data_IF_253457457552
#
_entry.id   IF_253457457552
#
_cell.length_a   1.000
_cell.length_b   1.000
_cell.length_c   1.000
_cell.angle_alpha   90.00
_cell.angle_beta   90.00
_cell.angle_gamma   90.00
#
_symmetry.space_group_name_H-M   'P 1'
#
loop_
_entity.id
_entity.type
_entity.pdbx_description
1 polymer ?
#
# COMPACT_ATOMS: atom_id res chain seq x y z
N UNK A 1 -10.90 32.86 -12.06
CA UNK A 1 -11.92 34.51 -11.89
C UNK A 1 -12.51 34.96 -10.57
N UNK A 2 -12.54 35.98 -10.77
CA UNK A 2 -13.77 36.24 -9.30
C UNK A 2 -14.63 35.77 -9.37
N UNK A 3 -15.73 35.11 -9.88
CA UNK A 3 -16.49 33.89 -9.99
C UNK A 3 -16.14 32.79 -9.12
N UNK A 4 -15.06 32.72 -9.88
CA UNK A 4 -14.06 30.78 -9.12
C UNK A 4 -14.21 31.41 -7.37
N UNK A 5 -13.74 31.92 -7.01
CA UNK A 5 -13.14 32.90 -5.81
C UNK A 5 -14.15 32.42 -4.97
N UNK A 6 -15.77 33.53 -5.50
CA UNK A 6 -17.19 33.35 -4.55
C UNK A 6 -17.07 31.57 -4.14
N UNK A 7 -17.09 31.26 -5.36
CA UNK A 7 -17.40 29.63 -4.62
C UNK A 7 -16.44 29.00 -3.70
N UNK A 8 -15.53 29.72 -4.10
CA UNK A 8 -14.71 29.09 -2.91
C UNK A 8 -14.67 29.17 -1.21
N UNK A 9 -15.04 30.34 -1.56
CA UNK A 9 -16.01 30.65 0.16
C UNK A 9 -17.20 30.21 0.64
N UNK A 10 -17.42 29.59 -0.36
CA UNK A 10 -18.72 28.54 0.81
C UNK A 10 -17.60 27.20 1.23
N UNK A 11 -16.38 27.05 0.68
CA UNK A 11 -15.57 25.64 1.65
C UNK A 11 -15.08 26.22 3.08
N UNK A 12 -15.46 25.29 3.99
CA UNK A 12 -14.87 26.39 5.23
C UNK A 12 -13.49 26.70 4.96
N UNK A 13 -12.75 27.64 6.13
CA UNK A 13 -11.82 28.48 5.97
C UNK A 13 -10.72 27.51 6.23
N UNK A 14 -10.32 26.16 7.38
CA UNK A 14 -9.70 25.16 6.98
C UNK A 14 -9.72 24.29 6.19
N UNK A 15 -10.45 24.14 5.13
CA UNK A 15 -10.55 23.12 3.96
C UNK A 15 -10.25 24.09 2.51
N UNK A 16 -10.26 25.41 2.51
CA UNK A 16 -9.75 26.28 1.28
C UNK A 16 -8.15 26.48 1.05
N UNK A 17 -7.22 26.45 1.87
CA UNK A 17 -5.88 26.23 1.46
C UNK A 17 -5.96 24.78 0.69
N UNK A 18 -6.20 23.83 1.41
CA UNK A 18 -5.87 22.48 0.42
C UNK A 18 -7.20 22.66 -0.90
N UNK A 19 -7.90 23.05 -1.04
CA UNK A 19 -8.89 23.10 -2.14
C UNK A 19 -8.47 23.82 -3.69
N UNK A 20 -8.21 24.94 -2.65
CA UNK A 20 -7.52 25.73 -3.52
C UNK A 20 -5.94 24.87 -4.61
N UNK A 21 -5.35 24.60 -4.14
CA UNK A 21 -3.81 23.78 -3.88
C UNK A 21 -4.31 22.73 -4.56
N UNK A 22 -5.32 21.87 -4.54
CA UNK A 22 -5.90 20.94 -5.25
C UNK A 22 -6.53 21.19 -6.69
N UNK A 23 -7.29 22.27 -6.93
CA UNK A 23 -8.14 22.66 -8.12
C UNK A 23 -7.14 23.20 -8.64
N UNK A 24 -5.58 23.93 -8.45
CA UNK A 24 -4.66 24.74 -9.04
C UNK A 24 -3.70 23.26 -9.69
N UNK A 25 -3.19 22.26 -9.00
CA UNK A 25 -2.79 21.06 -9.78
C UNK A 25 -3.83 20.48 -10.58
N UNK A 26 -4.78 20.36 -10.68
CA UNK A 26 -6.12 19.61 -11.36
C UNK A 26 -5.98 20.34 -13.06
N UNK A 27 -6.13 22.07 -12.72
CA UNK A 27 -6.04 22.83 -13.74
C UNK A 27 -4.67 22.43 -14.64
N UNK A 28 -3.61 22.49 -13.94
CA UNK A 28 -2.46 22.46 -14.76
C UNK A 28 -2.44 21.12 -15.59
N UNK A 29 -2.58 19.99 -14.76
CA UNK A 29 -2.71 18.66 -15.55
C UNK A 29 -3.59 18.72 -16.72
N UNK A 30 -4.70 19.26 -16.51
CA UNK A 30 -5.67 19.33 -17.46
C UNK A 30 -5.20 20.47 -18.56
N UNK A 31 -4.18 21.15 -18.35
CA UNK A 31 -3.78 22.43 -19.17
C UNK A 31 -4.98 23.45 -18.97
N UNK A 32 -5.57 23.97 -18.10
CA UNK A 32 -6.74 25.20 -18.05
C UNK A 32 -5.75 26.45 -17.87
N UNK A 33 -5.50 27.17 -18.81
CA UNK A 33 -5.18 28.46 -18.75
C UNK A 33 -6.01 29.15 -17.64
N UNK A 34 -7.10 29.09 -17.30
CA UNK A 34 -8.06 30.30 -16.61
C UNK A 34 -9.15 29.44 -16.29
N UNK A 35 -8.71 29.48 -14.73
CA UNK A 35 -9.95 28.88 -13.54
C UNK A 35 -11.19 29.45 -13.79
N UNK A 36 -11.70 28.84 -14.08
CA UNK A 36 -13.33 29.28 -14.73
C UNK A 36 -14.34 28.46 -13.62
N UNK A 37 -15.47 28.48 -13.47
CA UNK A 37 -16.13 28.15 -12.39
C UNK A 37 -16.66 26.63 -13.21
N UNK A 38 -16.63 26.41 -14.18
CA UNK A 38 -16.54 24.82 -14.64
C UNK A 38 -15.11 24.01 -14.51
N UNK A 39 -14.23 24.76 -14.62
CA UNK A 39 -12.89 23.85 -14.22
C UNK A 39 -13.12 23.39 -12.72
N UNK A 40 -13.50 24.52 -11.24
CA UNK A 40 -13.60 24.10 -10.13
C UNK A 40 -14.22 22.80 -9.75
N UNK A 41 -16.04 23.15 -10.60
CA UNK A 41 -16.45 22.07 -10.51
C UNK A 41 -15.89 20.78 -11.02
N UNK A 42 -15.01 20.36 -11.99
CA UNK A 42 -14.92 19.03 -12.69
C UNK A 42 -13.26 18.91 -12.14
N UNK A 43 -12.76 19.78 -11.36
CA UNK A 43 -11.54 19.24 -10.36
C UNK A 43 -12.46 18.74 -9.03
N UNK A 44 -13.36 19.73 -8.59
CA UNK A 44 -13.93 18.83 -7.43
C UNK A 44 -14.63 17.90 -7.56
N UNK A 45 -15.10 17.35 -8.86
CA UNK A 45 -15.83 15.96 -8.67
C UNK A 45 -14.86 14.84 -9.32
N UNK A 46 -13.63 15.17 -9.46
CA UNK A 46 -12.23 14.41 -9.94
C UNK A 46 -12.17 13.81 -8.70
N UNK A 47 -11.86 15.20 -7.64
CA UNK A 47 -10.69 14.97 -6.63
C UNK A 47 -11.88 14.22 -5.33
N UNK A 48 -13.40 14.16 -5.49
CA UNK A 48 -14.09 14.06 -4.52
C UNK A 48 -14.65 12.83 -4.40
N UNK A 49 -14.97 11.39 -3.89
CA UNK A 49 -15.77 10.42 -4.38
C UNK A 49 -17.01 10.61 -4.58
N UNK A 50 -17.79 9.84 -5.26
CA UNK A 50 -18.93 10.00 -5.54
C UNK A 50 -19.53 9.83 -4.33
N UNK A 51 -20.63 10.82 -3.90
CA UNK A 51 -21.20 11.01 -2.74
C UNK A 51 -20.91 11.81 -1.85
N UNK A 52 -19.15 12.45 -1.59
CA UNK A 52 -18.73 13.47 -0.79
C UNK A 52 -19.61 14.74 -0.97
N UNK A 53 -19.87 14.57 -1.71
CA UNK A 53 -20.52 15.93 -2.12
C UNK A 53 -21.98 16.77 -1.85
N UNK A 54 -22.28 15.21 -1.45
CA UNK A 54 -23.76 15.30 -0.90
C UNK A 54 -23.83 15.44 0.32
N UNK A 55 -22.65 14.87 1.08
CA UNK A 55 -22.65 15.05 2.05
C UNK A 55 -22.04 15.93 2.87
N UNK A 56 -21.11 16.76 2.65
CA UNK A 56 -20.42 18.12 2.62
C UNK A 56 -21.94 19.36 2.26
N UNK A 57 -22.66 19.02 1.36
CA UNK A 57 -24.13 19.83 1.47
C UNK A 57 -25.08 19.68 2.21
N UNK A 58 -25.28 18.65 3.12
CA UNK A 58 -25.26 17.96 4.46
C UNK A 58 -24.87 18.92 5.54
N UNK A 59 -23.85 18.41 5.47
CA UNK A 59 -22.90 19.09 6.90
C UNK A 59 -22.95 21.25 6.38
N UNK A 60 -22.72 21.08 5.06
CA UNK A 60 -23.00 22.70 5.34
C UNK A 60 -24.75 23.08 5.26
N UNK A 61 -25.91 22.66 5.58
CA UNK A 61 -27.05 22.97 5.97
C UNK A 61 -27.30 22.96 6.85
N UNK A 62 -26.91 21.81 7.64
CA UNK A 62 -26.62 21.94 9.32
C UNK A 62 -26.09 22.86 9.81
N UNK A 63 -24.66 23.71 9.54
CA UNK A 63 -23.99 24.16 10.23
C UNK A 63 -24.69 25.99 9.84
N UNK A 64 -25.57 26.14 8.55
CA UNK A 64 -26.42 26.93 8.47
C UNK A 64 -27.89 26.99 9.20
N UNK A 65 -28.40 25.71 9.37
CA UNK A 65 -29.39 25.64 10.46
C UNK A 65 -28.80 26.49 11.57
N UNK A 66 -27.83 25.46 11.93
CA UNK A 66 -27.32 26.32 13.77
C UNK A 66 -26.60 27.34 13.49
N UNK A 67 -26.62 28.53 12.49
CA UNK A 67 -26.17 29.70 12.51
C UNK A 67 -25.01 29.53 13.06
N UNK A 68 -24.02 28.62 12.45
CA UNK A 68 -22.12 28.85 12.52
C UNK A 68 -21.82 29.86 12.05
N UNK A 69 -21.37 30.95 11.82
CA UNK A 69 -20.55 31.54 10.55
C UNK A 69 -19.26 30.71 10.08
N UNK A 70 -19.50 30.34 8.82
CA UNK A 70 -18.45 29.69 8.34
C UNK A 70 -17.43 30.37 8.07
N UNK A 71 -17.30 31.60 8.34
CA UNK A 71 -16.15 32.63 8.05
C UNK A 71 -15.60 32.58 8.89
N UNK A 72 -16.15 32.84 10.08
CA UNK A 72 -15.50 32.45 11.72
C UNK A 72 -14.70 32.34 12.04
N UNK A 73 -15.22 30.53 11.84
CA UNK A 73 -14.73 29.18 12.42
C UNK A 73 -13.08 29.15 12.21
N UNK A 74 -12.34 30.30 13.24
CA UNK A 74 -11.12 29.67 13.64
C UNK A 74 -10.71 28.10 14.25
N UNK A 75 -9.88 27.30 13.65
CA UNK A 75 -9.62 26.19 14.42
C UNK A 75 -8.84 26.76 15.62
N UNK A 76 -9.81 26.13 16.50
CA UNK A 76 -9.15 26.53 17.84
C UNK A 76 -8.82 24.85 17.99
N UNK A 77 -7.75 24.86 18.45
CA UNK A 77 -6.68 23.07 18.74
C UNK A 77 -8.11 22.10 19.41
N UNK A 78 -8.79 22.46 20.02
CA UNK A 78 -10.06 21.89 20.68
C UNK A 78 -11.77 21.30 19.91
N UNK A 79 -11.56 22.20 19.17
CA UNK A 79 -13.17 21.67 17.92
C UNK A 79 -11.96 20.71 17.01
N UNK A 80 -11.08 20.60 16.51
CA UNK A 80 -10.25 19.77 15.72
C UNK A 80 -10.31 18.51 16.45
N UNK A 81 -9.50 18.75 17.52
CA UNK A 81 -10.04 17.06 18.41
C UNK A 81 -11.34 16.24 18.66
N UNK A 82 -12.32 17.35 18.56
CA UNK A 82 -13.91 16.54 18.95
C UNK A 82 -14.20 16.23 17.68
N UNK A 83 -14.17 16.89 16.69
CA UNK A 83 -14.68 16.59 15.18
C UNK A 83 -14.06 15.37 14.47
N UNK A 84 -12.64 15.01 15.02
CA UNK A 84 -11.68 13.62 14.81
C UNK A 84 -12.19 13.04 16.06
N UNK A 85 -12.82 13.00 17.01
CA UNK A 85 -12.61 11.89 18.46
C UNK A 85 -13.26 11.02 18.99
N UNK A 86 -14.94 11.61 18.13
CA UNK A 86 -16.17 10.81 18.85
C UNK A 86 -17.20 10.90 18.27
N UNK A 87 -17.86 11.69 17.04
CA UNK A 87 -18.76 12.00 16.94
C UNK A 87 -19.23 12.52 15.55
N UNK A 88 -18.61 12.23 14.82
CA UNK A 88 -18.29 12.61 13.27
C UNK A 88 -17.44 11.02 12.59
N UNK A 89 -16.45 10.65 13.32
CA UNK A 89 -16.29 8.99 12.42
C UNK A 89 -17.22 8.33 12.97
N UNK A 90 -18.30 7.90 13.97
CA UNK A 90 -18.70 7.73 13.64
C UNK A 90 -20.12 7.43 13.24
N UNK A 91 -20.27 8.57 12.87
CA UNK A 91 -21.75 8.36 11.64
C UNK A 91 -21.42 8.10 10.53
N UNK A 92 -19.64 8.61 9.89
CA UNK A 92 -19.27 8.22 8.36
C UNK A 92 -19.21 6.72 8.33
N UNK A 93 -19.20 5.96 9.34
CA UNK A 93 -18.61 4.14 9.33
C UNK A 93 -19.71 3.87 8.65
N UNK A 94 -21.05 4.24 9.09
CA UNK A 94 -22.30 3.41 8.86
C UNK A 94 -22.43 3.66 7.19
N UNK A 95 -21.94 4.88 6.30
CA UNK A 95 -22.28 4.91 5.06
C UNK A 95 -21.55 4.73 3.74
N UNK A 96 -20.44 4.40 4.24
CA UNK A 96 -18.82 4.13 3.31
C UNK A 96 -18.93 2.62 3.48
N UNK A 97 -19.71 1.50 3.13
CA UNK A 97 -19.39 0.18 2.21
C UNK A 97 -19.96 0.22 1.22
N UNK A 98 -19.51 0.93 0.38
CA UNK A 98 -19.74 0.69 -1.22
C UNK A 98 -18.00 0.84 -1.38
N UNK A 99 -17.72 -0.61 -1.68
CA UNK A 99 -16.46 -1.07 -2.10
C UNK A 99 -16.23 0.22 -2.75
N UNK A 100 -14.98 0.56 -3.00
CA UNK A 100 -14.90 1.49 -4.42
C UNK A 100 -14.83 1.01 -5.66
N UNK A 101 -15.33 1.67 -6.70
CA UNK A 101 -15.65 1.12 -7.97
C UNK A 101 -14.57 1.24 -8.72
N UNK A 102 -13.39 -0.25 -8.43
CA UNK A 102 -12.13 -0.40 -9.04
C UNK A 102 -12.15 -0.09 -10.36
N UNK A 103 -11.52 0.13 -10.93
CA UNK A 103 -10.76 -0.56 -12.71
C UNK A 103 -10.85 -2.00 -12.97
N UNK A 104 -11.52 -2.27 -13.95
CA UNK A 104 -11.71 -3.65 -14.62
C UNK A 104 -10.16 -4.06 -14.39
N UNK A 105 -9.22 -3.58 -14.47
CA UNK A 105 -7.92 -4.13 -14.44
C UNK A 105 -7.25 -4.20 -12.97
N UNK A 106 -7.42 -3.04 -12.31
CA UNK A 106 -7.43 -3.69 -10.95
C UNK A 106 -8.32 -4.52 -10.14
N UNK A 107 -9.64 -4.77 -10.80
CA UNK A 107 -10.36 -5.86 -10.24
C UNK A 107 -9.79 -7.19 -10.93
N UNK A 108 -9.38 -7.21 -12.19
CA UNK A 108 -8.85 -9.02 -12.62
C UNK A 108 -7.43 -8.99 -11.83
N UNK A 109 -6.92 -8.01 -10.98
CA UNK A 109 -5.23 -8.03 -10.38
C UNK A 109 -5.58 -8.25 -9.40
N UNK A 110 -7.07 -7.68 -8.22
CA UNK A 110 -7.48 -8.88 -6.85
C UNK A 110 -7.98 -9.54 -6.94
N UNK A 111 -8.67 -10.06 -7.90
CA UNK A 111 -9.08 -11.06 -8.05
C UNK A 111 -8.08 -12.44 -8.49
N UNK A 112 -7.28 -12.18 -9.19
CA UNK A 112 -5.89 -13.25 -9.36
C UNK A 112 -5.38 -13.08 -8.14
N UNK A 113 -5.40 -12.08 -7.68
CA UNK A 113 -4.64 -12.05 -6.05
C UNK A 113 -5.46 -13.15 -4.89
N UNK A 114 -6.87 -12.96 -5.40
CA UNK A 114 -7.46 -14.22 -3.94
C UNK A 114 -7.61 -15.59 -5.11
N UNK A 115 -7.06 -15.94 -5.88
CA UNK A 115 -7.31 -17.01 -6.36
C UNK A 115 -6.83 -17.78 -5.39
N UNK A 116 -7.42 -19.37 -4.59
CA UNK A 116 -6.89 -20.37 -3.88
C UNK A 116 -5.58 -20.74 -5.05
N UNK A 117 -4.75 -21.30 -4.60
CA UNK A 117 -3.63 -22.43 -4.55
C UNK A 117 -3.71 -23.67 -4.08
N UNK A 118 -2.85 -24.64 -4.85
CA UNK A 118 -3.15 -25.82 -4.69
C UNK A 118 -1.94 -26.69 -4.91
N UNK A 119 -1.38 -27.10 -4.26
CA UNK A 119 -0.32 -27.55 -4.43
C UNK A 119 0.08 -29.33 -4.18
N UNK A 120 0.09 -30.27 -5.08
CA UNK A 120 0.35 -31.55 -5.03
C UNK A 120 1.82 -31.82 -4.46
N UNK A 121 1.13 -32.82 -3.30
CA UNK A 121 2.20 -33.46 -2.62
C UNK A 121 3.17 -34.51 -3.28
N UNK A 122 2.69 -34.93 -4.25
CA UNK A 122 3.48 -35.59 -5.00
C UNK A 122 4.59 -35.13 -5.73
N UNK A 123 4.77 -34.35 -6.62
CA UNK A 123 5.08 -33.41 -7.68
C UNK A 123 5.07 -32.18 -7.74
N UNK A 124 4.88 -31.70 -6.19
CA UNK A 124 5.00 -30.30 -6.34
C UNK A 124 3.92 -29.28 -7.37
N UNK A 125 2.80 -29.98 -8.44
CA UNK A 125 2.45 -28.92 -8.94
C UNK A 125 1.45 -28.26 -8.31
N UNK A 126 0.98 -26.91 -8.82
CA UNK A 126 0.68 -25.95 -8.44
C UNK A 126 -0.57 -25.65 -9.51
N UNK A 127 -2.06 -25.76 -8.79
CA UNK A 127 -2.95 -25.46 -9.47
C UNK A 127 -3.36 -23.79 -9.32
N UNK A 128 -3.99 -23.05 -9.77
CA UNK A 128 -4.60 -22.20 -9.50
C UNK A 128 -6.39 -21.85 -9.86
N UNK A 129 -7.09 -21.54 -8.91
CA UNK A 129 -8.77 -21.12 -9.13
C UNK A 129 -8.90 -22.47 -8.20
N UNK A 130 -9.96 -23.26 -8.71
CA UNK A 130 -10.47 -24.44 -8.05
C UNK A 130 -9.26 -25.78 -7.58
N UNK A 131 -10.28 -26.44 -6.86
CA UNK A 131 -9.34 -27.97 -6.47
C UNK A 131 -9.53 -28.82 -7.08
N UNK A 132 -8.22 -29.18 -8.25
CA UNK A 132 -8.09 -29.75 -9.32
C UNK A 132 -8.32 -31.32 -9.14
N UNK A 133 -8.82 -31.51 -9.73
CA UNK A 133 -9.83 -33.54 -9.80
C UNK A 133 -8.85 -34.24 -9.92
N UNK A 134 -7.46 -33.84 -10.68
CA UNK A 134 -6.53 -34.92 -11.29
C UNK A 134 -4.85 -34.00 -11.43
N UNK A 135 -3.86 -34.72 -10.64
CA UNK A 135 -2.39 -33.80 -11.19
C UNK A 135 -2.48 -34.35 -12.11
N UNK A 136 -1.55 -32.84 -13.43
CA UNK A 136 -1.50 -33.38 -14.76
C UNK A 136 0.45 -34.32 -14.99
N UNK A 137 0.95 -33.68 -13.88
CA UNK A 137 2.28 -34.81 -13.53
C UNK A 137 2.36 -35.57 -13.26
N UNK A 138 1.88 -35.90 -11.89
CA UNK A 138 1.79 -37.96 -11.51
C UNK A 138 0.33 -38.66 -11.47
N UNK A 139 -0.51 -37.83 -12.04
CA UNK A 139 -2.12 -37.79 -12.22
C UNK A 139 -2.68 -38.99 -10.76
N UNK A 140 -2.09 -38.65 -9.40
CA UNK A 140 -2.65 -38.12 -8.08
C UNK A 140 -4.13 -37.59 -8.61
N UNK A 141 -5.22 -38.28 -7.78
CA UNK A 141 -6.10 -37.92 -7.62
C UNK A 141 -6.37 -36.54 -6.79
N UNK A 142 -7.61 -35.59 -6.75
CA UNK A 142 -7.91 -34.75 -5.73
C UNK A 142 -7.17 -34.84 -4.79
N UNK A 143 -7.45 -35.41 -3.70
CA UNK A 143 -6.91 -35.82 -2.04
C UNK A 143 -5.71 -35.71 -1.44
N UNK A 144 -4.34 -35.80 -3.07
CA UNK A 144 -3.22 -35.48 -2.65
C UNK A 144 -3.05 -33.80 -2.77
N UNK A 145 -3.98 -32.65 -3.42
CA UNK A 145 -3.43 -31.70 -3.05
C UNK A 145 -3.84 -31.07 -1.79
N UNK A 146 -3.02 -30.47 -1.19
CA UNK A 146 -2.67 -29.09 -0.07
C UNK A 146 -3.52 -28.07 -0.68
N UNK A 147 -4.29 -27.67 -0.05
CA UNK A 147 -4.65 -25.82 -0.21
C UNK A 147 -3.69 -25.32 0.72
N UNK A 148 -3.24 -23.77 -0.56
CA UNK A 148 -2.07 -23.15 0.12
C UNK A 148 -3.32 -21.76 0.91
N UNK A 149 -3.60 -21.77 1.78
CA UNK A 149 -4.70 -20.87 1.73
C UNK A 149 -3.83 -19.63 2.25
N UNK A 150 -4.15 -18.11 2.25
CA UNK A 150 -3.82 -16.98 2.10
C UNK A 150 -3.98 -16.43 3.67
N UNK A 151 -5.46 -17.34 4.00
CA UNK A 151 -5.86 -16.74 5.72
C UNK A 151 -4.66 -17.65 6.49
N UNK A 152 -3.29 -18.66 6.18
CA UNK A 152 -2.74 -18.94 7.05
C UNK A 152 -1.27 -18.18 7.25
N UNK A 153 -1.25 -17.56 5.92
CA UNK A 153 -0.24 -16.63 5.80
C UNK A 153 -0.27 -15.30 6.62
N UNK A 154 -1.74 -14.89 6.49
CA UNK A 154 -2.22 -13.23 7.28
C UNK A 154 -2.28 -14.08 9.08
N UNK A 155 -2.78 -15.66 9.01
CA UNK A 155 -2.18 -15.71 10.93
C UNK A 155 -1.00 -16.09 11.30
N UNK A 156 -0.43 -15.98 10.22
CA UNK A 156 1.58 -16.52 10.81
C UNK A 156 2.01 -14.70 10.80
N UNK A 157 1.98 -14.41 9.60
CA UNK A 157 1.76 -12.68 9.77
C UNK A 157 1.40 -12.36 11.38
N UNK A 158 0.02 -12.40 11.49
CA UNK A 158 -0.27 -12.04 12.59
C UNK A 158 0.33 -12.25 13.64
N UNK A 159 1.49 -13.64 13.87
CA UNK A 159 1.78 -13.82 14.88
C UNK A 159 3.75 -13.39 14.82
N UNK A 160 3.44 -13.37 14.02
CA UNK A 160 5.17 -12.58 13.67
C UNK A 160 5.40 -11.37 13.74
N UNK A 161 4.34 -10.47 14.13
CA UNK A 161 4.52 -9.84 14.52
C UNK A 161 4.00 -8.26 13.33
N UNK A 162 4.61 -6.67 13.62
CA UNK A 162 4.34 -5.95 12.85
C UNK A 162 5.25 -5.93 11.51
N UNK A 163 3.84 -6.14 10.25
CA UNK A 163 4.00 -5.84 8.87
C UNK A 163 4.62 -4.36 8.63
N UNK A 164 6.19 -4.56 7.96
CA UNK A 164 5.87 -3.47 7.48
C UNK A 164 5.79 -3.36 6.02
N UNK A 165 5.22 -2.80 5.09
CA UNK A 165 5.24 -2.48 4.15
C UNK A 165 5.95 -1.57 3.09
N UNK A 166 6.55 -2.49 2.64
CA UNK A 166 7.65 -1.65 1.49
C UNK A 166 7.51 -1.79 0.01
N UNK A 167 7.20 -0.83 -0.70
CA UNK A 167 7.14 -0.96 -2.57
C UNK A 167 8.55 -1.94 -2.17
N UNK A 168 8.12 -3.05 -3.11
CA UNK A 168 9.40 -4.02 -3.64
C UNK A 168 9.68 -3.09 -4.91
N UNK A 169 10.88 -3.99 -5.35
CA UNK A 169 11.32 -3.54 -6.78
C UNK A 169 10.57 -3.13 -8.20
N UNK A 170 9.71 -3.39 -8.09
CA UNK A 170 8.91 -3.33 -8.79
C UNK A 170 7.35 -2.58 -8.66
N UNK A 171 7.52 -1.87 -8.40
CA UNK A 171 6.67 -1.19 -7.95
C UNK A 171 5.08 -1.75 -7.17
N UNK A 172 5.52 -2.73 -6.29
CA UNK A 172 4.44 -3.65 -6.30
C UNK A 172 4.55 -3.77 -4.61
N UNK A 173 2.91 -3.44 -4.08
CA UNK A 173 3.72 -2.95 -2.20
C UNK A 173 3.06 -4.42 -2.00
N UNK A 174 4.73 -4.57 -1.03
CA UNK A 174 4.46 -6.27 -0.58
C UNK A 174 5.03 -5.42 0.68
N UNK A 175 4.30 -6.76 1.81
CA UNK A 175 4.23 -7.00 3.42
C UNK A 175 5.19 -7.68 3.79
N UNK A 176 6.41 -7.09 4.20
CA UNK A 176 7.49 -7.95 5.36
C UNK A 176 7.45 -8.17 6.71
N UNK A 177 7.41 -9.39 7.17
CA UNK A 177 7.73 -9.62 8.55
C UNK A 177 8.78 -9.21 9.49
N UNK A 178 8.67 -8.57 9.91
CA UNK A 178 9.88 -7.91 11.03
C UNK A 178 11.14 -9.34 10.98
N UNK A 179 10.33 -10.40 11.74
CA UNK A 179 11.21 -11.46 12.09
C UNK A 179 12.03 -12.25 10.22
N UNK A 180 11.38 -11.85 9.31
CA UNK A 180 12.00 -11.93 7.85
C UNK A 180 12.68 -11.29 7.37
N UNK A 181 12.25 -9.75 7.71
CA UNK A 181 13.40 -8.93 7.61
C UNK A 181 14.81 -8.87 8.39
N UNK A 182 14.79 -9.04 9.60
CA UNK A 182 15.89 -9.53 10.49
C UNK A 182 16.70 -11.04 10.19
N UNK A 183 15.94 -11.75 9.52
CA UNK A 183 16.97 -13.05 9.08
C UNK A 183 17.45 -12.84 7.72
N UNK A 184 16.73 -12.01 6.83
CA UNK A 184 17.87 -11.37 5.48
C UNK A 184 18.78 -11.06 6.39
N UNK A 185 19.28 -10.24 7.01
CA UNK A 185 20.96 -9.36 7.98
C UNK A 185 21.63 -10.78 8.30
N UNK A 186 21.08 -11.97 8.11
CA UNK A 186 22.24 -13.43 7.91
C UNK A 186 22.84 -12.95 6.73
N UNK A 187 22.54 -12.25 5.47
CA UNK A 187 23.17 -12.49 4.23
C UNK A 187 24.17 -11.65 4.57
N UNK A 188 25.28 -11.57 4.02
CA UNK A 188 26.64 -10.29 4.05
C UNK A 188 25.64 -9.13 3.33
N UNK A 189 26.28 -8.14 3.54
CA UNK A 189 25.41 -6.80 3.43
C UNK A 189 26.08 -6.39 1.99
N UNK A 190 25.44 -5.76 0.92
CA UNK A 190 25.55 -5.65 -0.42
C UNK A 190 25.08 -6.32 -1.47
N UNK A 191 25.39 -6.76 -2.46
CA UNK A 191 25.02 -7.40 -3.76
C UNK A 191 24.13 -8.47 -3.16
N UNK A 192 24.68 -9.51 -2.55
CA UNK A 192 23.91 -10.75 -2.34
C UNK A 192 22.45 -10.52 -1.16
N UNK A 193 22.67 -9.84 -0.45
CA UNK A 193 21.51 -9.26 0.52
C UNK A 193 20.19 -8.78 -0.22
N UNK A 194 20.37 -7.80 -1.46
CA UNK A 194 19.73 -7.23 -2.67
C UNK A 194 19.45 -8.17 -3.09
N UNK A 195 20.22 -9.32 -4.21
CA UNK A 195 19.86 -10.42 -4.75
C UNK A 195 18.64 -11.69 -4.27
N UNK A 196 18.54 -11.70 -2.72
CA UNK A 196 17.99 -12.58 -2.04
C UNK A 196 16.70 -11.88 -1.73
N UNK A 197 16.78 -10.42 -0.88
CA UNK A 197 15.41 -9.23 -1.45
C UNK A 197 14.43 -9.98 -2.49
N UNK A 198 15.21 -9.62 -3.34
CA UNK A 198 14.90 -9.22 -4.87
C UNK A 198 14.45 -10.94 -5.51
N UNK A 199 15.33 -12.09 -4.80
CA UNK A 199 14.39 -13.51 -5.46
C UNK A 199 13.52 -13.72 -4.74
N UNK A 200 13.33 -13.69 -3.36
CA UNK A 200 12.24 -13.99 -2.39
C UNK A 200 11.03 -13.05 -2.98
N UNK A 201 11.46 -11.41 -3.32
CA UNK A 201 9.95 -10.65 -3.91
C UNK A 201 9.60 -11.40 -4.83
N UNK A 202 10.67 -11.80 -6.08
CA UNK A 202 10.03 -12.06 -7.56
C UNK A 202 9.64 -13.95 -7.09
N UNK A 203 9.92 -14.51 -6.55
CA UNK A 203 9.09 -15.61 -5.92
C UNK A 203 7.45 -15.34 -5.37
N UNK A 204 7.62 -14.75 -4.31
CA UNK A 204 6.44 -14.81 -3.61
C UNK A 204 5.52 -14.14 -4.97
N UNK A 205 5.59 -13.04 -5.81
CA UNK A 205 4.95 -12.57 -6.33
C UNK A 205 4.13 -13.58 -7.91
N UNK A 206 5.35 -14.55 -8.31
CA UNK A 206 4.91 -15.77 -9.12
C UNK A 206 3.52 -16.69 -8.42
N UNK A 207 3.71 -16.82 -7.10
CA UNK A 207 2.91 -17.46 -6.01
C UNK A 207 1.50 -16.62 -5.76
N UNK A 208 1.74 -15.23 -6.32
CA UNK A 208 0.42 -14.43 -6.14
C UNK A 208 0.67 -13.93 -4.08
N UNK A 209 1.77 -14.38 -3.44
CA UNK A 209 1.84 -14.21 -1.92
C UNK A 209 2.02 -12.65 -2.01
N UNK A 210 1.89 -11.66 -0.77
CA UNK A 210 1.77 -10.47 -1.02
C UNK A 210 2.41 -9.95 0.49
N UNK A 211 2.56 -10.88 1.42
CA UNK A 211 2.98 -11.20 2.86
C UNK A 211 3.89 -12.01 2.61
N UNK A 212 5.23 -11.31 3.08
CA UNK A 212 6.21 -12.41 3.39
C UNK A 212 6.65 -12.66 4.47
N UNK A 213 6.39 -14.02 4.82
CA UNK A 213 6.84 -14.28 6.57
C UNK A 213 8.27 -15.01 6.62
N UNK A 214 8.73 -15.43 7.81
CA UNK A 214 10.25 -15.86 8.29
C UNK A 214 10.16 -17.00 7.56
N UNK A 215 9.30 -18.16 8.06
CA UNK A 215 9.09 -19.52 7.62
C UNK A 215 9.45 -19.34 5.58
N UNK A 216 8.61 -18.75 5.47
CA UNK A 216 8.64 -18.87 3.67
C UNK A 216 10.27 -18.05 2.92
N UNK A 217 10.62 -17.08 4.14
CA UNK A 217 11.97 -16.82 3.64
C UNK A 217 13.40 -17.13 3.95
N UNK A 218 13.47 -18.10 5.40
CA UNK A 218 14.12 -19.01 5.63
C UNK A 218 15.34 -19.55 4.54
N UNK A 219 14.46 -20.76 3.56
CA UNK A 219 14.98 -21.60 2.75
C UNK A 219 15.88 -20.81 1.76
N UNK A 220 15.70 -19.70 1.09
CA UNK A 220 15.70 -18.77 0.47
C UNK A 220 16.88 -17.69 0.81
N UNK A 221 17.11 -17.89 2.26
CA UNK A 221 18.24 -16.76 2.90
C UNK A 221 19.39 -17.83 3.44
N UNK A 222 19.16 -18.80 3.85
CA UNK A 222 19.98 -20.21 4.05
C UNK A 222 20.92 -20.41 2.37
N UNK A 223 20.22 -20.83 1.93
CA UNK A 223 20.79 -21.22 -0.10
C UNK A 223 21.55 -19.91 0.32
N UNK A 224 21.15 -18.34 -0.28
CA UNK A 224 21.79 -17.47 -0.09
C UNK A 224 23.24 -16.96 0.66
N UNK A 225 22.94 -17.44 2.17
CA UNK A 225 24.16 -17.45 3.00
C UNK A 225 24.99 -18.22 2.75
N UNK A 226 25.14 -19.38 2.29
CA UNK A 226 25.56 -20.53 2.00
C UNK A 226 26.04 -20.73 -0.06
N UNK A 227 25.80 -19.89 -0.68
CA UNK A 227 26.72 -19.46 -1.72
C UNK A 227 27.34 -17.90 -1.46
N UNK A 228 28.84 -18.95 -1.48
CA UNK A 228 29.69 -18.54 -1.52
C UNK A 228 30.25 -17.20 -2.86
N UNK A 229 29.77 -16.18 -2.69
CA UNK A 229 29.82 -15.11 -4.62
C UNK A 229 31.08 -14.88 -3.83
N UNK A 230 31.48 -15.14 -5.05
CA UNK A 230 33.09 -14.02 -5.20
C UNK A 230 32.63 -13.17 -6.15
N UNK A 231 33.06 -12.33 -5.45
CA UNK A 231 32.22 -10.81 -6.64
C UNK A 231 33.32 -10.76 -7.69
N UNK A 232 33.23 -10.02 -8.98
CA UNK A 232 33.75 -10.31 -10.11
C UNK A 232 34.58 -9.08 -10.33
N UNK A 233 35.04 -8.47 -9.52
CA UNK A 233 35.41 -7.44 -9.39
C UNK A 233 36.49 -7.08 -8.15
N UNK A 234 36.84 -8.03 -7.60
CA UNK A 234 38.03 -8.82 -6.23
C UNK A 234 39.28 -8.11 -6.96
N UNK A 235 39.55 -8.23 -7.99
CA UNK A 235 40.87 -7.82 -8.46
C UNK A 235 41.28 -6.53 -9.18
N UNK A 236 40.00 -5.34 -8.94
CA UNK A 236 40.15 -4.08 -9.88
C UNK A 236 40.54 -3.66 -8.85
N UNK A 237 41.39 -2.80 -7.61
CA UNK A 237 41.38 -2.08 -6.55
C UNK A 237 40.77 -0.96 -7.12
N UNK A 238 40.12 -0.25 -5.62
CA UNK A 238 39.67 0.55 -5.40
C UNK A 238 39.50 0.73 -3.89
N UNK A 239 40.57 2.05 -3.71
CA UNK A 239 40.39 2.60 -2.06
C UNK A 239 39.47 1.99 -0.61
N UNK A 240 41.16 1.20 0.25
CA UNK A 240 40.58 1.32 1.56
C UNK A 240 40.31 2.73 1.94
N UNK A 241 39.20 2.78 2.63
CA UNK A 241 38.69 4.47 3.08
C UNK A 241 39.13 4.11 4.66
N UNK A 242 39.88 4.71 5.20
CA UNK A 242 40.91 4.08 6.59
C UNK A 242 39.46 4.57 7.32
N UNK A 243 39.58 3.41 8.61
CA UNK A 243 38.53 3.50 9.63
C UNK A 243 38.75 4.87 10.21
N UNK A 244 37.46 6.14 10.64
CA UNK A 244 37.75 6.78 11.46
C UNK A 244 38.72 6.41 12.80
N UNK A 245 39.60 7.59 13.10
CA UNK A 245 40.44 7.65 14.27
C UNK A 245 39.84 7.42 15.67
N UNK A 246 39.38 6.25 16.48
CA UNK A 246 39.38 6.42 17.71
C UNK A 246 40.40 7.16 18.67
N UNK A 247 40.34 8.86 18.96
CA UNK A 247 40.93 9.47 19.59
C UNK A 247 40.84 8.43 21.06
N UNK A 248 41.95 7.82 21.40
CA UNK A 248 42.87 7.70 22.97
C UNK A 248 42.76 8.78 23.17
N UNK A 249 42.46 9.43 24.26
CA UNK A 249 43.19 9.94 25.72
C UNK A 249 44.25 9.36 26.07
N UNK A 250 45.46 9.68 26.80
CA UNK A 250 46.12 9.67 27.56
C UNK A 250 47.37 11.36 27.85
#
# INVERSE_FOLDING_TARGET
TEEALRRMEKIPVFARGVARTAIHRYAIEKGHTIISNSVVDAAVGHILPKGAMEAMKQLGATLDEQGIDRNAMKADDGVARDMVGSTLSGMMAGIVEEKPAVSPGTQAYLDRMSQNYYLCEGCGYTAKGDQPVACPICKAGAAKFKLIDRSMFQAAAKTEGILETELAYDDVPMSWTKDAKDAIRAVPAGFQRRRCKAKIEKTARKMGMTTITLEYAKPHIDEAASEEYTPIFANKGTGAFPPNGVAQAS
#
